data_IF_513802664498
#
_entry.id   IF_513802664498
#
_cell.length_a   1.000
_cell.length_b   1.000
_cell.length_c   1.000
_cell.angle_alpha   90.00
_cell.angle_beta   90.00
_cell.angle_gamma   90.00
#
_symmetry.space_group_name_H-M   'P 1'
#
loop_
_entity.id
_entity.type
_entity.pdbx_description
1 polymer ?
#
# COMPACT_ATOMS: atom_id res chain seq x y z
N UNK A 1 -9.62 -21.37 -9.70
CA UNK A 1 -9.58 -21.12 -8.65
C UNK A 1 -8.41 -19.68 -7.96
N UNK A 2 -7.50 -19.81 -8.46
CA UNK A 2 -6.96 -18.78 -7.99
C UNK A 2 -7.80 -17.05 -8.50
N UNK A 3 -7.82 -17.04 -9.40
CA UNK A 3 -8.50 -15.69 -10.29
C UNK A 3 -9.78 -15.81 -9.35
N UNK A 4 -10.69 -16.73 -9.34
CA UNK A 4 -11.78 -16.72 -8.83
C UNK A 4 -11.87 -15.61 -7.27
N UNK A 5 -10.42 -16.29 -6.53
CA UNK A 5 -10.47 -15.91 -5.04
C UNK A 5 -10.11 -14.32 -5.58
N UNK A 6 -9.05 -13.91 -6.75
CA UNK A 6 -8.61 -12.39 -6.98
C UNK A 6 -9.80 -11.18 -6.95
N UNK A 7 -11.43 -11.94 -8.18
CA UNK A 7 -12.48 -11.53 -8.29
C UNK A 7 -13.18 -11.40 -6.87
N UNK A 8 -13.24 -12.23 -6.11
CA UNK A 8 -14.47 -12.64 -4.58
C UNK A 8 -13.46 -11.22 -4.00
N UNK A 9 -12.36 -11.25 -3.83
CA UNK A 9 -11.13 -9.56 -3.16
C UNK A 9 -12.00 -8.25 -3.45
N UNK A 10 -11.83 -8.44 -5.03
CA UNK A 10 -12.47 -7.26 -5.72
C UNK A 10 -13.45 -6.55 -5.49
N UNK A 11 -14.64 -7.57 -5.68
CA UNK A 11 -16.13 -7.63 -5.10
C UNK A 11 -16.08 -7.18 -3.73
N UNK A 12 -15.54 -8.08 -2.60
CA UNK A 12 -15.54 -7.01 -1.26
C UNK A 12 -15.32 -5.94 -0.98
N UNK A 13 -13.90 -5.41 -1.65
CA UNK A 13 -13.37 -4.24 -1.77
C UNK A 13 -14.13 -3.23 -2.36
N UNK A 14 -14.48 -3.33 -3.35
CA UNK A 14 -16.08 -2.50 -4.25
C UNK A 14 -17.17 -2.19 -3.07
N UNK A 15 -17.36 -3.47 -2.31
CA UNK A 15 -18.96 -3.08 -1.20
C UNK A 15 -18.03 -2.38 0.27
N UNK A 16 -16.92 -2.33 0.42
CA UNK A 16 -16.18 -1.31 1.12
C UNK A 16 -15.97 -0.23 0.85
N UNK A 17 -16.05 0.14 -0.47
CA UNK A 17 -15.74 1.70 -1.71
C UNK A 17 -14.29 1.98 -1.85
N UNK A 18 -14.02 0.22 -1.73
CA UNK A 18 -12.58 0.80 -2.42
C UNK A 18 -12.43 -0.14 -4.21
N UNK A 19 -12.74 0.46 -4.97
CA UNK A 19 -13.00 -0.10 -6.39
C UNK A 19 -11.84 -0.52 -6.71
N UNK A 20 -11.51 -1.57 -7.40
CA UNK A 20 -10.34 -1.42 -8.14
C UNK A 20 -10.56 -2.57 -9.91
N UNK A 21 -9.78 -2.03 -10.87
CA UNK A 21 -9.82 -2.25 -11.80
C UNK A 21 -9.07 -3.56 -11.86
N UNK A 22 -8.95 -4.34 -12.97
CA UNK A 22 -8.30 -5.76 -12.76
C UNK A 22 -7.91 -5.78 -13.87
N UNK A 23 -8.04 -5.04 -15.12
CA UNK A 23 -7.46 -4.84 -16.39
C UNK A 23 -7.16 -3.46 -17.00
N UNK A 24 -6.83 -2.87 -15.32
CA UNK A 24 -6.17 -1.26 -15.83
C UNK A 24 -4.48 -1.42 -16.25
N UNK A 25 -4.59 -0.37 -17.26
CA UNK A 25 -3.86 0.13 -18.18
C UNK A 25 -2.28 0.68 -17.23
N UNK A 26 -1.58 0.78 -18.14
CA UNK A 26 -0.16 1.85 -17.54
C UNK A 26 -0.35 3.07 -17.04
N UNK A 27 -1.47 3.94 -18.04
CA UNK A 27 -2.13 5.04 -17.73
C UNK A 27 -2.81 5.19 -16.37
N UNK A 28 -3.67 4.47 -15.80
CA UNK A 28 -3.77 4.52 -14.31
C UNK A 28 -2.97 4.39 -13.50
N UNK A 29 -1.76 3.67 -13.56
CA UNK A 29 -1.11 3.28 -12.80
C UNK A 29 0.12 5.25 -12.79
N UNK A 30 0.13 5.58 -13.45
CA UNK A 30 0.87 7.09 -13.57
C UNK A 30 -0.34 7.74 -13.30
N UNK A 31 -1.38 7.99 -13.44
CA UNK A 31 -2.58 8.47 -13.02
C UNK A 31 -2.47 8.61 -10.84
N UNK A 32 -2.50 6.90 -10.56
CA UNK A 32 -2.77 6.86 -9.38
C UNK A 32 -1.34 7.33 -8.61
N UNK A 33 -0.41 7.17 -9.24
CA UNK A 33 0.97 7.57 -9.00
C UNK A 33 1.18 9.41 -8.38
N UNK A 34 0.87 9.73 -9.48
CA UNK A 34 0.87 11.68 -9.50
C UNK A 34 -0.29 11.61 -8.41
N UNK A 35 -1.56 11.21 -8.19
CA UNK A 35 -2.24 11.29 -7.15
C UNK A 35 -1.88 10.65 -5.76
N UNK A 36 -0.97 10.00 -5.57
CA UNK A 36 -0.26 9.51 -4.43
C UNK A 36 0.97 10.63 -4.09
N UNK A 37 1.47 11.09 -4.94
CA UNK A 37 2.58 12.03 -4.62
C UNK A 37 2.44 13.29 -4.62
N UNK A 38 1.05 13.91 -5.25
CA UNK A 38 0.09 15.00 -4.30
C UNK A 38 -0.30 14.84 -3.15
N UNK A 39 -0.77 13.57 -2.58
CA UNK A 39 -1.46 13.37 -1.54
C UNK A 39 -0.08 13.33 -0.71
N UNK A 40 0.90 12.60 -0.86
CA UNK A 40 1.90 12.99 0.13
C UNK A 40 2.70 14.79 0.22
N UNK A 41 2.80 15.27 -0.77
CA UNK A 41 3.20 16.61 -1.40
C UNK A 41 3.26 17.54 0.15
N UNK A 42 4.08 17.96 1.25
CA UNK A 42 3.63 18.92 2.15
C UNK A 42 3.65 17.77 3.67
N UNK A 43 3.84 16.48 3.71
CA UNK A 43 4.04 15.92 4.81
C UNK A 43 5.57 15.56 4.71
N UNK A 44 6.03 15.82 5.85
CA UNK A 44 6.82 15.32 6.60
C UNK A 44 6.90 13.43 6.64
N UNK A 45 7.86 12.37 6.28
CA UNK A 45 8.21 11.17 6.40
C UNK A 45 7.91 11.19 8.01
N UNK A 46 8.66 12.09 8.85
CA UNK A 46 8.10 11.89 10.32
C UNK A 46 6.79 12.52 10.34
N UNK A 47 5.98 13.15 10.10
CA UNK A 47 4.44 13.22 10.31
C UNK A 47 3.59 12.13 10.03
N UNK A 48 4.36 11.37 8.83
CA UNK A 48 3.85 10.07 8.60
C UNK A 48 3.91 8.87 9.55
N UNK A 49 4.78 8.99 10.25
CA UNK A 49 5.39 7.87 11.27
C UNK A 49 4.59 8.37 12.46
N UNK A 50 4.29 9.79 12.24
CA UNK A 50 3.40 10.03 13.93
C UNK A 50 2.08 10.22 13.91
N UNK A 51 1.07 10.08 12.51
CA UNK A 51 0.12 10.11 12.15
C UNK A 51 -0.96 9.15 13.05
N UNK A 52 -2.24 9.92 12.96
CA UNK A 52 -3.29 9.35 13.76
C UNK A 52 -3.53 7.86 13.35
N UNK A 53 -3.86 6.87 14.46
CA UNK A 53 -4.19 5.54 14.29
C UNK A 53 -5.29 5.53 13.80
N UNK A 54 -5.44 4.66 12.53
CA UNK A 54 -7.01 4.22 11.82
C UNK A 54 -8.24 3.54 13.25
N UNK A 55 -9.11 4.15 13.55
CA UNK A 55 -10.11 3.78 14.17
C UNK A 55 -11.41 2.93 13.89
N UNK A 56 -11.33 3.04 12.21
CA UNK A 56 -12.54 2.77 11.94
C UNK A 56 -12.02 0.93 11.75
N UNK A 57 -13.36 0.60 12.21
CA UNK A 57 -12.45 -1.45 11.47
C UNK A 57 -13.19 -1.38 10.15
N UNK A 58 -13.84 -1.12 9.68
CA UNK A 58 -14.38 -1.33 7.69
C UNK A 58 -13.18 -1.00 7.31
N UNK A 59 -12.55 0.29 7.35
CA UNK A 59 -11.51 0.77 6.88
C UNK A 59 -10.34 -0.14 7.11
N UNK A 60 -10.37 -0.68 8.07
CA UNK A 60 -8.99 -1.96 8.79
C UNK A 60 -9.19 -3.05 8.10
N UNK A 61 -10.23 -3.26 7.55
CA UNK A 61 -10.91 -4.75 7.27
C UNK A 61 -10.44 -4.54 5.78
N UNK A 62 -10.75 -3.52 5.21
CA UNK A 62 -9.90 -3.10 3.33
C UNK A 62 -8.45 -2.45 3.25
N UNK A 63 -8.08 -2.43 4.48
CA UNK A 63 -6.63 -2.32 4.50
C UNK A 63 -5.56 -3.45 4.77
N UNK A 64 -6.33 -4.46 5.39
CA UNK A 64 -6.43 -5.74 5.54
C UNK A 64 -6.07 -6.92 3.81
N UNK A 65 -7.26 -6.59 3.63
CA UNK A 65 -8.08 -6.67 2.40
C UNK A 65 -7.04 -6.97 1.52
N UNK A 66 -6.74 -5.24 0.86
CA UNK A 66 -5.67 -5.38 0.09
C UNK A 66 -4.13 -5.00 0.61
N UNK A 67 -3.66 -5.38 1.28
CA UNK A 67 -2.78 -6.78 1.63
C UNK A 67 -2.74 -7.79 1.55
N UNK A 68 -3.57 -8.51 1.51
CA UNK A 68 -3.96 -9.85 0.96
C UNK A 68 -3.84 -9.98 -0.36
N UNK A 69 -4.64 -9.30 -1.38
CA UNK A 69 -4.45 -9.02 -2.89
C UNK A 69 -3.26 -8.45 -3.00
N UNK A 70 -2.22 -7.53 -2.55
CA UNK A 70 -1.33 -7.37 -2.86
C UNK A 70 -0.04 -8.66 -3.55
N UNK A 71 -0.10 -9.38 -2.24
CA UNK A 71 0.39 -10.34 -2.36
C UNK A 71 0.38 -11.01 -3.64
N UNK A 72 -0.78 -11.51 -3.32
CA UNK A 72 -1.32 -12.67 -4.72
C UNK A 72 -1.12 -11.67 -6.14
N UNK A 73 -1.49 -10.35 -6.63
CA UNK A 73 -1.27 -9.57 -7.30
C UNK A 73 0.08 -9.17 -8.29
N UNK A 74 1.38 -9.18 -6.81
CA UNK A 74 2.57 -9.39 -7.11
C UNK A 74 3.22 -10.16 -8.60
N UNK A 75 3.11 -11.59 -7.83
CA UNK A 75 2.72 -12.57 -9.21
C UNK A 75 2.23 -12.99 -10.19
N UNK A 76 0.59 -12.34 -10.29
CA UNK A 76 -0.19 -12.90 -11.34
C UNK A 76 -0.91 -11.63 -11.98
N UNK A 77 -0.90 -10.09 -11.59
CA UNK A 77 -1.40 -8.84 -11.89
C UNK A 77 -0.33 -8.22 -12.04
N UNK A 78 0.33 -7.81 -12.79
CA UNK A 78 1.97 -6.77 -12.26
C UNK A 78 1.20 -5.68 -12.47
N UNK A 79 -0.08 -4.93 -13.16
CA UNK A 79 -0.33 -4.01 -13.22
C UNK A 79 -1.38 -3.68 -12.05
N UNK A 80 -1.86 -4.50 -11.83
CA UNK A 80 -2.78 -4.30 -10.47
C UNK A 80 -1.99 -4.11 -9.49
N UNK A 81 -1.12 -4.53 -9.12
CA UNK A 81 -0.25 -4.96 -7.45
C UNK A 81 0.26 -3.32 -7.12
N UNK A 82 0.60 -2.52 -7.76
CA UNK A 82 1.38 -1.22 -8.06
C UNK A 82 -0.29 -0.46 -7.67
N UNK A 83 -1.05 -0.60 -8.23
CA UNK A 83 -2.46 0.81 -7.95
C UNK A 83 -2.94 -0.18 -6.37
N UNK A 84 -2.82 -0.96 -5.85
CA UNK A 84 -3.54 -1.83 -4.66
C UNK A 84 -2.31 -0.86 -3.45
N UNK A 85 -1.18 -0.93 -3.90
CA UNK A 85 0.07 -0.13 -3.18
C UNK A 85 -0.33 1.56 -2.85
N UNK A 86 -0.54 1.82 -4.37
CA UNK A 86 -0.46 3.48 -4.31
C UNK A 86 -2.08 3.68 -3.49
N UNK A 87 -3.34 3.05 -3.74
CA UNK A 87 -4.40 3.37 -2.92
C UNK A 87 -4.13 3.08 -1.46
N UNK A 88 -3.37 2.15 -0.75
CA UNK A 88 -3.45 2.33 0.79
C UNK A 88 -2.54 2.72 1.31
N UNK A 89 -1.48 3.77 0.34
CA UNK A 89 -0.63 4.82 0.79
C UNK A 89 -1.38 5.64 1.15
N UNK A 90 -2.03 6.34 0.14
CA UNK A 90 -3.54 7.84 -0.15
C UNK A 90 -4.07 7.12 1.22
N UNK A 91 -5.00 5.82 1.45
CA UNK A 91 -5.96 5.74 2.16
C UNK A 91 -5.14 5.69 3.60
N UNK A 92 -4.56 5.48 4.05
CA UNK A 92 -2.69 5.65 5.10
C UNK A 92 -2.89 7.18 5.41
N UNK A 93 -2.87 7.76 4.38
CA UNK A 93 -2.56 9.53 4.51
C UNK A 93 -3.67 10.21 5.11
N UNK A 94 -5.11 9.65 4.46
CA UNK A 94 -6.23 10.33 4.55
C UNK A 94 -7.45 9.62 5.75
N UNK A 95 -6.75 8.39 6.38
CA UNK A 95 -7.64 7.83 7.59
C UNK A 95 -7.34 7.35 8.89
N UNK A 96 -5.95 8.09 8.68
CA UNK A 96 -4.66 7.29 9.63
C UNK A 96 -3.77 6.13 9.27
N UNK A 97 -3.02 5.62 9.92
CA UNK A 97 -2.28 4.91 9.93
C UNK A 97 -2.35 3.40 10.78
N UNK A 98 -2.53 2.06 10.21
CA UNK A 98 -2.58 1.06 11.09
C UNK A 98 -1.37 -0.40 9.89
N UNK A 99 -1.34 -1.13 10.90
CA UNK A 99 -0.05 -2.35 10.92
C UNK A 99 0.01 -2.64 9.27
N UNK A 100 -1.37 -2.69 8.49
CA UNK A 100 -0.88 -2.57 6.93
C UNK A 100 -0.58 -1.46 6.28
N UNK A 101 -0.14 -0.07 6.84
CA UNK A 101 0.12 1.06 5.85
C UNK A 101 1.50 0.73 5.88
N UNK A 102 2.12 0.28 7.34
CA UNK A 102 3.79 0.24 6.91
C UNK A 102 4.17 -0.80 5.91
N UNK A 103 3.52 -1.72 5.81
CA UNK A 103 3.92 -2.46 4.47
C UNK A 103 4.02 -1.89 3.31
N UNK A 104 3.08 -0.90 2.59
CA UNK A 104 2.40 -0.24 2.13
C UNK A 104 3.34 1.02 1.44
N UNK A 105 3.81 1.69 2.87
CA UNK A 105 5.05 2.40 2.47
C UNK A 105 6.58 1.79 1.76
N UNK A 106 6.91 0.58 2.72
CA UNK A 106 7.44 -0.30 2.42
C UNK A 106 7.70 -0.68 1.02
N UNK A 107 6.28 -1.00 0.17
CA UNK A 107 6.16 -1.86 -0.98
C UNK A 107 6.26 0.38 -1.77
N UNK A 108 5.76 1.15 -1.76
CA UNK A 108 5.94 2.18 -2.26
C UNK A 108 7.16 2.90 -2.50
N UNK A 109 8.13 2.38 -1.33
CA UNK A 109 9.67 2.91 -1.40
C UNK A 109 10.34 1.73 -2.63
N UNK A 110 10.27 0.60 -2.40
CA UNK A 110 9.99 -0.32 -3.30
C UNK A 110 10.17 0.15 -4.83
N UNK A 111 8.28 0.61 -4.72
CA UNK A 111 8.44 1.42 -6.17
C UNK A 111 9.14 2.46 -6.62
N UNK A 112 9.72 2.99 -5.94
CA UNK A 112 10.57 4.53 -6.26
C UNK A 112 11.57 4.02 -6.53
N UNK A 113 12.32 3.03 -5.85
CA UNK A 113 13.58 2.64 -6.69
C UNK A 113 13.17 1.48 -7.90
N UNK A 114 13.00 0.74 -7.65
CA UNK A 114 12.09 -0.24 -8.70
C UNK A 114 12.11 -0.04 -10.26
N UNK A 115 11.18 1.41 -10.33
CA UNK A 115 10.04 1.57 -11.09
C UNK A 115 10.74 3.36 -12.05
N UNK A 116 11.47 4.10 -10.56
CA UNK A 116 11.68 4.89 -11.00
C UNK A 116 13.02 5.86 -10.87
N UNK A 117 14.38 5.09 -10.25
CA UNK A 117 15.21 4.94 -9.62
C UNK A 117 15.41 6.18 -8.54
N UNK A 118 14.42 6.18 -8.16
CA UNK A 118 14.59 7.36 -7.01
C UNK A 118 15.07 6.87 -5.46
N UNK A 119 15.92 6.14 -5.85
CA UNK A 119 16.86 6.09 -4.06
C UNK A 119 16.59 6.64 -3.18
N UNK A 120 16.46 7.93 -3.00
CA UNK A 120 16.20 8.98 -1.91
C UNK A 120 15.07 8.93 -1.39
N UNK A 121 13.38 8.84 -2.45
CA UNK A 121 12.54 8.89 -2.09
C UNK A 121 12.49 7.04 -1.82
N UNK A 122 12.75 6.36 -2.35
CA UNK A 122 12.68 4.74 -1.54
C UNK A 122 13.40 4.55 -0.54
N UNK A 123 14.55 5.23 -0.07
CA UNK A 123 15.05 5.54 1.61
C UNK A 123 14.36 6.02 2.42
N UNK A 124 13.73 7.17 2.17
CA UNK A 124 13.01 7.98 3.04
C UNK A 124 11.59 7.26 3.16
N UNK A 125 11.19 6.44 2.44
CA UNK A 125 9.83 5.58 2.88
C UNK A 125 9.69 4.59 3.52
N UNK A 126 11.33 3.50 2.94
CA UNK A 126 11.56 2.40 3.49
C UNK A 126 11.79 2.66 5.44
N UNK A 127 12.77 3.83 5.56
CA UNK A 127 12.25 4.23 6.84
C UNK A 127 10.95 4.82 7.82
N UNK A 128 10.04 5.09 7.02
CA UNK A 128 8.56 5.32 7.91
C UNK A 128 8.05 4.47 8.01
N UNK A 129 8.31 2.97 6.83
CA UNK A 129 7.48 1.78 7.14
C UNK A 129 8.19 0.83 8.67
N UNK A 130 9.62 0.90 8.66
CA UNK A 130 10.34 1.09 9.61
C UNK A 130 10.10 1.52 10.97
N UNK A 131 9.56 3.10 10.68
CA UNK A 131 9.05 3.45 12.01
C UNK A 131 7.75 3.31 12.38
N UNK A 132 7.01 3.00 11.38
CA UNK A 132 5.31 2.54 11.74
C UNK A 132 5.90 0.76 12.21
N UNK A 133 6.62 0.31 11.52
CA UNK A 133 6.65 -1.02 12.39
C UNK A 133 6.59 -0.78 13.41
N UNK A 134 7.98 -0.52 14.07
CA UNK A 134 8.11 -0.33 15.25
C UNK A 134 6.86 -0.02 16.45
N UNK A 135 5.98 1.39 15.97
CA UNK A 135 4.93 1.77 16.95
C UNK A 135 3.68 1.13 16.86
N UNK A 136 3.99 0.09 15.82
CA UNK A 136 2.22 0.03 15.93
C UNK A 136 2.61 -2.17 15.72
N UNK A 137 4.17 -2.30 16.29
CA UNK A 137 3.95 -3.71 16.46
C UNK A 137 4.13 -4.76 15.65
N UNK A 138 4.34 -4.54 13.94
CA UNK A 138 3.60 -4.94 12.86
C UNK A 138 4.79 -5.87 12.32
N UNK A 139 5.51 -6.49 13.33
CA UNK A 139 7.02 -7.77 12.89
C UNK A 139 6.55 -8.43 12.53
N UNK A 140 5.49 -9.24 12.46
CA UNK A 140 5.01 -10.58 11.99
C UNK A 140 5.02 -10.17 10.14
N UNK A 141 4.41 -8.85 10.18
CA UNK A 141 3.82 -8.22 8.51
C UNK A 141 5.70 -8.38 7.62
N UNK A 142 6.36 -8.15 8.60
CA UNK A 142 8.13 -7.62 7.73
C UNK A 142 8.43 -8.84 7.89
N UNK A 143 8.59 -9.87 9.02
CA UNK A 143 9.22 -10.96 8.98
C UNK A 143 8.59 -12.06 7.85
N UNK A 144 7.33 -11.75 7.12
CA UNK A 144 7.28 -12.54 5.57
C UNK A 144 7.80 -11.84 4.53
N UNK A 145 8.28 -10.53 4.60
CA UNK A 145 8.47 -9.33 3.35
C UNK A 145 10.21 -9.54 3.30
N UNK A 146 11.21 -9.51 5.23
CA UNK A 146 12.48 -9.85 4.90
C UNK A 146 12.56 -11.33 3.56
N UNK A 147 12.11 -12.21 3.75
CA UNK A 147 12.45 -13.08 2.86
C UNK A 147 12.06 -13.25 1.37
N UNK A 148 11.60 -12.09 1.13
CA UNK A 148 11.44 -11.94 -0.45
C UNK A 148 12.54 -11.13 -1.02
N UNK A 149 13.30 -10.67 -0.06
CA UNK A 149 14.34 -9.41 -0.11
C UNK A 149 16.27 -10.02 -0.52
#
# INVERSE_FOLDING_TARGET
KELEGIDLCLKILTDLGVPFCKTAGKHTIVISLIKTRRALKGMQTKDLSCSPIMANGTRLKAMKMMNALSEKAYWTLPNLFPLIVLKMVRWSVKHGVCKYSAVAFLWYGLLQVAVFGDFKTGREFSKVAWDLQRRLNAKDLFSKMSLIA
#
